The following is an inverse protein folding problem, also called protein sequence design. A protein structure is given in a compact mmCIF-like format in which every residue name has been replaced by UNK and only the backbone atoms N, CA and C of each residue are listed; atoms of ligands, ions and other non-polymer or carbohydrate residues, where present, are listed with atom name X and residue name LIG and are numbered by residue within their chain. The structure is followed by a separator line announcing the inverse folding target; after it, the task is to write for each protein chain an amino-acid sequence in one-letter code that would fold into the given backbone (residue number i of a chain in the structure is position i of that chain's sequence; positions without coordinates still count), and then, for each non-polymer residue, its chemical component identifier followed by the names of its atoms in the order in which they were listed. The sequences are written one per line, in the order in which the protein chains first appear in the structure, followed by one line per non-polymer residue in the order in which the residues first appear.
data_IF_790081600161
#
_entry.id   IF_790081600161
#
_cell.length_a   1.000
_cell.length_b   1.000
_cell.length_c   1.000
_cell.angle_alpha   90.00
_cell.angle_beta   90.00
_cell.angle_gamma   90.00
#
_symmetry.space_group_name_H-M   'P 1'
#
loop_
_entity.id
_entity.type
_entity.pdbx_description
1 polymer ?
#
# COMPACT_ATOMS: atom_id res chain seq x y z
N UNK A 1 8.60 27.52 3.66
CA UNK A 1 9.20 28.93 4.17
C UNK A 1 7.69 29.69 4.59
N UNK A 2 7.87 30.63 5.47
CA UNK A 2 6.62 30.94 5.98
C UNK A 2 5.78 31.54 5.38
N UNK A 3 4.37 31.69 5.45
CA UNK A 3 3.01 32.70 4.01
C UNK A 3 3.73 33.83 3.94
N UNK A 4 4.08 34.55 4.92
CA UNK A 4 4.99 35.66 4.75
C UNK A 4 6.17 36.15 4.10
N UNK A 5 6.80 35.00 4.09
CA UNK A 5 7.92 34.99 3.50
C UNK A 5 7.96 34.56 2.14
N UNK A 6 7.01 33.80 1.55
CA UNK A 6 6.66 33.62 0.26
C UNK A 6 6.26 34.98 -0.33
N UNK A 7 5.35 35.46 0.33
CA UNK A 7 4.55 36.82 0.48
C UNK A 7 4.78 38.15 0.03
N UNK A 8 5.91 38.36 0.65
CA UNK A 8 7.36 39.80 0.91
C UNK A 8 8.30 39.07 -0.10
N UNK A 9 9.17 38.18 -0.72
CA UNK A 9 9.16 37.52 -1.59
C UNK A 9 9.98 38.42 -3.19
N UNK A 10 11.09 39.29 -2.95
CA UNK A 10 10.63 40.12 -4.46
C UNK A 10 11.46 38.77 -5.77
N UNK A 11 11.81 38.56 -4.98
CA UNK A 11 12.86 37.36 -6.44
C UNK A 11 11.96 36.37 -7.10
N UNK A 12 10.31 35.94 -6.22
CA UNK A 12 9.77 35.23 -7.20
C UNK A 12 8.95 35.99 -7.49
N UNK A 13 8.57 35.40 -8.83
CA UNK A 13 7.74 35.91 -10.29
C UNK A 13 6.22 35.47 -9.64
N UNK A 14 5.17 36.52 -10.42
CA UNK A 14 3.81 36.12 -9.06
C UNK A 14 3.32 34.91 -9.64
N UNK A 15 3.77 33.95 -10.59
CA UNK A 15 3.01 32.34 -10.72
C UNK A 15 3.77 31.81 -9.85
N UNK A 16 4.80 31.67 -10.10
CA UNK A 16 5.43 30.92 -8.82
C UNK A 16 4.92 30.96 -7.58
N UNK A 17 5.23 32.13 -7.09
CA UNK A 17 3.86 32.89 -5.97
C UNK A 17 2.71 32.95 -5.57
N UNK A 18 2.08 32.90 -6.49
CA UNK A 18 0.64 32.14 -6.71
C UNK A 18 0.67 30.92 -6.34
N UNK A 19 1.05 29.85 -6.81
CA UNK A 19 1.47 28.20 -6.80
C UNK A 19 1.82 28.04 -5.49
N UNK A 20 3.17 28.76 -4.85
CA UNK A 20 3.36 28.39 -3.71
C UNK A 20 2.80 28.72 -2.42
N UNK A 21 1.08 29.76 -1.89
CA UNK A 21 0.56 30.19 -1.75
C UNK A 21 -0.66 28.92 -1.70
N UNK A 22 -1.21 28.73 -3.10
CA UNK A 22 -2.00 27.40 -3.12
C UNK A 22 -1.59 26.28 -2.11
N UNK A 23 -0.40 25.84 -2.63
CA UNK A 23 0.07 24.51 -1.82
C UNK A 23 0.53 24.62 -0.61
N UNK A 24 0.53 26.11 0.13
CA UNK A 24 0.91 26.05 1.02
C UNK A 24 -0.64 26.04 2.26
N UNK A 25 -1.56 26.60 1.01
CA UNK A 25 -3.01 26.41 1.68
C UNK A 25 -3.33 24.97 1.90
N UNK A 26 -3.39 24.48 0.66
CA UNK A 26 -3.64 22.90 0.50
C UNK A 26 -3.39 21.74 1.56
N UNK A 27 -1.71 22.41 1.74
CA UNK A 27 -1.11 21.67 3.15
C UNK A 27 -1.13 22.12 3.95
N UNK A 28 -1.78 23.46 4.96
CA UNK A 28 -1.71 23.78 5.94
C UNK A 28 -3.49 23.04 6.62
N UNK A 29 -4.31 23.08 5.32
CA UNK A 29 -5.44 21.96 5.40
C UNK A 29 -5.30 20.82 5.90
N UNK A 30 -4.43 19.89 4.67
CA UNK A 30 -4.42 18.69 5.46
C UNK A 30 -4.18 18.39 6.35
N UNK A 31 -2.96 18.94 7.06
CA UNK A 31 -1.79 18.84 7.65
C UNK A 31 -2.61 19.26 8.95
N UNK A 32 -3.81 20.28 9.68
CA UNK A 32 -4.43 20.56 10.16
C UNK A 32 -5.61 19.67 10.74
N UNK A 33 -6.06 18.50 9.66
CA UNK A 33 -6.94 18.20 9.80
C UNK A 33 -6.46 16.54 9.88
N UNK A 34 -5.52 15.97 9.73
CA UNK A 34 -4.33 14.84 9.97
C UNK A 34 -4.17 14.86 11.61
N UNK A 35 -3.37 16.22 11.79
CA UNK A 35 -2.88 16.12 13.33
C UNK A 35 -3.85 15.93 14.03
N UNK A 36 -5.39 16.48 13.81
CA UNK A 36 -6.16 16.52 14.97
C UNK A 36 -6.89 14.79 14.96
N UNK A 37 -6.71 14.38 13.99
CA UNK A 37 -7.17 13.23 14.07
C UNK A 37 -6.30 12.09 14.23
N UNK A 38 -4.74 12.19 14.82
CA UNK A 38 -3.76 11.23 15.02
C UNK A 38 -3.42 11.68 16.91
N UNK A 39 -3.92 12.54 17.26
CA UNK A 39 -3.76 13.07 18.30
C UNK A 39 -4.20 12.31 19.42
N UNK A 40 -3.32 12.14 20.52
CA UNK A 40 -3.86 11.15 21.37
C UNK A 40 -3.93 9.59 20.70
N UNK A 41 -3.87 9.29 19.67
CA UNK A 41 -3.55 7.91 19.53
C UNK A 41 -2.84 6.90 19.31
N UNK A 42 -2.78 6.02 20.33
CA UNK A 42 -1.81 4.55 20.78
C UNK A 42 -1.39 3.80 19.67
N UNK A 43 -0.54 3.38 19.25
CA UNK A 43 -0.59 2.23 18.10
C UNK A 43 0.02 0.84 18.71
N UNK A 44 -0.05 -0.02 18.45
CA UNK A 44 0.23 -1.13 19.37
C UNK A 44 -0.37 -2.29 17.67
N UNK A 45 0.17 -3.16 17.25
CA UNK A 45 -0.54 -4.57 16.16
C UNK A 45 0.49 -5.71 16.43
N UNK A 46 -0.44 -6.84 17.47
CA UNK A 46 0.05 -8.00 17.95
C UNK A 46 0.00 -8.83 16.89
N UNK A 47 -0.67 -8.61 15.94
CA UNK A 47 -1.25 -9.64 14.61
C UNK A 47 -2.47 -9.37 13.80
N UNK A 48 -2.85 -9.68 12.63
CA UNK A 48 -3.64 -9.46 11.98
C UNK A 48 -4.70 -9.08 12.42
N UNK A 49 -5.62 -10.37 13.23
CA UNK A 49 -6.89 -10.04 14.16
C UNK A 49 -7.00 -10.24 15.13
N UNK A 50 -5.98 -9.14 15.24
CA UNK A 50 -6.07 -8.55 17.01
C UNK A 50 -7.63 -7.48 16.92
N UNK A 51 -7.97 -7.27 17.91
CA UNK A 51 -9.03 -6.00 18.13
C UNK A 51 -8.96 -4.57 17.00
N UNK A 52 -9.54 -4.56 16.24
CA UNK A 52 -8.94 -3.51 15.59
C UNK A 52 -9.69 -1.80 16.42
N UNK A 53 -8.57 -0.76 16.06
CA UNK A 53 -9.24 -0.04 17.26
C UNK A 53 -9.32 1.42 16.66
N UNK A 54 -8.14 1.89 16.04
CA UNK A 54 -8.07 2.41 14.74
C UNK A 54 -7.75 1.87 13.41
N UNK A 55 -8.20 2.95 12.49
CA UNK A 55 -8.20 2.80 10.90
C UNK A 55 -7.62 3.63 10.18
N UNK A 56 -6.55 3.56 9.28
CA UNK A 56 -6.29 4.14 8.46
C UNK A 56 -7.09 3.95 6.91
N UNK A 57 -7.88 4.79 6.19
CA UNK A 57 -8.84 4.57 5.20
C UNK A 57 -8.93 5.28 3.95
N UNK A 58 -8.27 4.93 2.87
CA UNK A 58 -7.87 6.08 1.94
C UNK A 58 -9.64 6.83 1.78
N UNK A 59 -8.90 7.68 0.60
CA UNK A 59 -10.23 8.55 0.01
C UNK A 59 -9.85 8.47 -0.96
N UNK A 60 -10.79 9.54 -2.19
CA UNK A 60 -11.28 9.59 -3.45
C UNK A 60 -10.54 11.14 -3.73
N UNK A 61 -9.80 11.68 -3.36
CA UNK A 61 -9.56 13.14 -2.97
C UNK A 61 -8.55 13.51 -4.32
N UNK A 62 -7.53 12.35 -4.65
CA UNK A 62 -6.68 12.45 -5.11
C UNK A 62 -6.60 10.75 -6.52
N UNK A 63 -6.97 10.14 -6.79
CA UNK A 63 -7.02 9.60 -7.98
C UNK A 63 -7.07 9.77 -9.44
N UNK A 64 -6.10 9.51 -9.80
CA UNK A 64 -5.86 9.09 -11.58
C UNK A 64 -5.92 7.94 -11.86
N UNK A 65 -6.63 7.90 -13.46
CA UNK A 65 -6.31 6.97 -14.26
C UNK A 65 -4.43 6.87 -14.53
N UNK A 66 -4.11 5.69 -14.65
CA UNK A 66 -2.71 5.79 -14.43
C UNK A 66 -2.33 5.05 -15.71
N UNK A 67 -1.46 5.33 -16.23
CA UNK A 67 -0.08 5.05 -17.39
C UNK A 67 -0.28 3.53 -17.57
N UNK A 68 -1.14 2.75 -18.27
CA UNK A 68 -1.30 1.03 -18.21
C UNK A 68 0.46 0.87 -18.29
N UNK A 69 0.79 1.30 -19.62
CA UNK A 69 1.95 0.86 -20.05
C UNK A 69 3.87 1.02 -19.43
N UNK A 70 3.59 2.23 -18.04
CA UNK A 70 4.50 2.00 -17.00
C UNK A 70 5.13 0.51 -16.40
N UNK A 71 6.55 0.73 -16.20
CA UNK A 71 6.59 -0.97 -15.92
C UNK A 71 5.36 -1.88 -15.06
N UNK A 72 5.67 -0.98 -13.86
CA UNK A 72 4.76 -1.61 -12.55
C UNK A 72 3.20 -1.47 -13.11
N UNK A 73 2.77 -0.83 -13.48
CA UNK A 73 1.39 -0.65 -13.96
C UNK A 73 0.68 -2.09 -15.41
N UNK A 74 1.89 -1.86 -15.67
CA UNK A 74 1.74 -2.99 -17.06
C UNK A 74 2.07 -4.32 -15.99
N UNK A 75 2.60 -4.90 -15.32
CA UNK A 75 3.35 -5.59 -14.43
C UNK A 75 1.78 -6.20 -13.87
N UNK A 76 1.02 -5.40 -12.87
CA UNK A 76 0.00 -5.00 -12.46
C UNK A 76 -1.30 -5.73 -13.43
N UNK A 77 -1.46 -4.98 -14.47
CA UNK A 77 -2.63 -4.98 -15.29
C UNK A 77 -2.37 -5.99 -16.89
N UNK A 78 -1.08 -6.05 -17.19
CA UNK A 78 -0.99 -6.72 -18.41
C UNK A 78 -1.62 -8.18 -19.12
N UNK A 79 -1.50 -8.76 -18.26
CA UNK A 79 -2.29 -10.38 -18.68
C UNK A 79 -3.62 -10.36 -18.07
N UNK A 80 -4.11 -9.22 -17.31
CA UNK A 80 -5.49 -9.43 -16.46
C UNK A 80 -6.26 -8.70 -16.94
N UNK A 81 -5.80 -7.47 -17.59
CA UNK A 81 -6.96 -6.18 -17.25
C UNK A 81 -7.98 -6.69 -19.04
N UNK A 82 -9.01 -6.50 -18.84
CA UNK A 82 -9.94 -6.61 -20.19
C UNK A 82 -9.53 -5.31 -21.18
N UNK A 83 -9.37 -5.99 -22.08
CA UNK A 83 -8.96 -4.65 -23.40
C UNK A 83 -9.71 -3.47 -23.64
N UNK A 84 -11.13 -3.49 -23.11
CA UNK A 84 -11.87 -2.51 -22.85
C UNK A 84 -11.14 -1.38 -21.99
N UNK A 85 -11.01 -2.07 -20.52
CA UNK A 85 -10.54 -1.35 -19.59
C UNK A 85 -9.13 -1.04 -20.03
N UNK A 86 -8.09 -1.55 -20.86
CA UNK A 86 -6.79 -1.10 -21.22
C UNK A 86 -7.33 -0.24 -22.12
N UNK A 87 -7.75 0.00 -23.01
CA UNK A 87 -8.24 0.95 -23.79
C UNK A 87 -8.53 2.40 -22.94
N UNK A 88 -9.50 2.16 -22.34
CA UNK A 88 -10.28 3.07 -21.35
C UNK A 88 -9.00 4.21 -20.50
N UNK A 89 -7.51 3.08 -19.87
CA UNK A 89 -6.92 3.78 -19.32
C UNK A 89 -5.89 4.22 -20.10
N UNK A 90 -5.19 3.67 -21.45
CA UNK A 90 -4.84 4.51 -22.59
C UNK A 90 -5.12 6.29 -22.95
N UNK A 91 -6.30 5.95 -23.18
CA UNK A 91 -7.26 7.20 -23.35
C UNK A 91 -7.23 8.30 -22.25
N UNK A 92 -7.68 8.11 -21.12
CA UNK A 92 -7.48 8.96 -20.16
C UNK A 92 -6.04 9.09 -19.13
N UNK A 93 -5.00 8.05 -19.22
CA UNK A 93 -4.25 7.96 -18.32
C UNK A 93 -3.49 9.90 -18.00
N UNK A 94 -3.43 9.66 -16.51
CA UNK A 94 -3.51 11.33 -15.94
C UNK A 94 -4.32 12.21 -15.92
N UNK A 95 -5.59 11.74 -16.20
CA UNK A 95 -6.99 12.48 -15.91
C UNK A 95 -7.19 12.13 -14.48
N UNK A 96 -8.07 13.05 -13.84
CA UNK A 96 -8.74 12.86 -12.55
C UNK A 96 -9.63 11.95 -12.97
N UNK A 97 -10.10 10.62 -12.10
CA UNK A 97 -11.01 9.78 -12.46
C UNK A 97 -12.40 10.28 -12.59
N UNK A 98 -12.90 11.08 -11.56
CA UNK A 98 -13.74 12.10 -11.45
C UNK A 98 -14.32 12.94 -12.74
N UNK A 99 -13.50 13.09 -13.84
CA UNK A 99 -13.81 14.33 -14.59
C UNK A 99 -14.02 13.07 -16.04
N UNK A 100 -13.69 12.17 -15.95
CA UNK A 100 -13.41 10.67 -17.08
C UNK A 100 -14.65 9.54 -17.06
N UNK A 101 -14.81 9.39 -15.51
CA UNK A 101 -15.96 8.17 -14.83
C UNK A 101 -16.35 9.12 -13.75
N UNK A 102 -17.35 9.79 -14.14
CA UNK A 102 -17.73 10.41 -13.09
C UNK A 102 -18.80 9.49 -11.83
N UNK A 103 -19.57 8.61 -12.94
CA UNK A 103 -20.86 7.36 -12.34
C UNK A 103 -19.62 6.96 -11.53
N UNK A 104 -18.70 6.10 -12.19
CA UNK A 104 -17.50 5.00 -11.27
C UNK A 104 -17.07 5.82 -10.01
N UNK A 105 -16.62 7.06 -10.34
CA UNK A 105 -16.20 7.80 -9.55
C UNK A 105 -16.90 7.91 -8.01
N UNK A 106 -18.80 8.50 -8.07
CA UNK A 106 -19.86 8.40 -7.40
C UNK A 106 -19.81 7.08 -6.41
N UNK A 107 -19.73 5.77 -7.42
CA UNK A 107 -20.27 4.64 -6.86
C UNK A 107 -18.93 4.06 -5.79
N UNK A 108 -17.72 4.60 -6.29
CA UNK A 108 -16.58 4.28 -5.08
C UNK A 108 -16.24 5.35 -4.74
N UNK A 109 -16.62 6.31 -4.34
CA UNK A 109 -16.80 7.15 -3.19
C UNK A 109 -18.35 6.53 -2.20
N UNK A 110 -19.08 6.49 -2.44
CA UNK A 110 -20.11 5.51 -1.76
C UNK A 110 -19.88 4.91 -0.96
N UNK A 111 -19.27 3.78 -1.59
CA UNK A 111 -18.68 2.33 -1.04
C UNK A 111 -17.70 2.96 0.01
N UNK A 112 -16.52 4.05 -0.29
CA UNK A 112 -15.41 4.17 0.22
C UNK A 112 -15.85 4.81 1.64
N UNK A 113 -17.00 5.45 1.38
CA UNK A 113 -17.42 6.37 2.80
C UNK A 113 -18.58 5.30 3.31
N UNK A 114 -19.05 4.59 2.74
CA UNK A 114 -19.60 3.25 3.77
C UNK A 114 -18.80 2.45 4.32
N UNK A 115 -17.92 2.12 4.05
CA UNK A 115 -16.79 1.47 4.77
C UNK A 115 -16.38 2.33 5.96
N UNK A 116 -16.35 3.82 6.17
CA UNK A 116 -15.89 4.94 7.20
C UNK A 116 -16.26 4.74 8.20
N UNK A 117 -17.62 4.77 7.76
CA UNK A 117 -19.01 4.91 8.21
C UNK A 117 -19.10 3.73 9.12
N UNK A 118 -19.10 2.47 9.00
CA UNK A 118 -19.55 0.90 9.14
C UNK A 118 -18.48 0.93 10.57
N UNK A 119 -17.16 1.25 9.91
CA UNK A 119 -15.90 1.10 11.07
C UNK A 119 -16.13 2.04 12.62
N UNK A 120 -16.31 3.01 11.89
CA UNK A 120 -17.22 3.96 12.81
C UNK A 120 -18.06 3.64 13.78
N UNK A 121 -19.10 2.94 13.29
CA UNK A 121 -20.05 2.37 13.82
C UNK A 121 -19.73 1.42 14.94
N UNK A 122 -18.88 0.63 14.55
CA UNK A 122 -18.21 -0.53 15.57
C UNK A 122 -16.87 0.00 16.78
N UNK A 123 -16.91 1.62 16.58
CA UNK A 123 -16.26 2.42 17.32
C UNK A 123 -14.62 2.06 17.31
N UNK A 124 -14.68 2.04 15.95
CA UNK A 124 -13.21 2.20 15.47
C UNK A 124 -12.96 3.94 15.33
N UNK A 125 -11.59 4.17 15.52
CA UNK A 125 -11.26 5.45 15.36
C UNK A 125 -10.67 5.57 14.00
N UNK A 126 -11.23 6.05 13.43
CA UNK A 126 -11.26 6.84 11.75
C UNK A 126 -10.37 7.54 10.73
N UNK A 127 -9.24 6.93 10.70
CA UNK A 127 -8.35 8.44 10.39
C UNK A 127 -8.23 8.34 8.20
N UNK A 128 -8.99 9.12 8.03
CA UNK A 128 -9.08 9.82 6.49
C UNK A 128 -9.17 11.27 6.23
N UNK A 129 -8.55 11.62 5.24
CA UNK A 129 -8.60 12.85 4.50
C UNK A 129 -9.89 12.81 3.78
N UNK A 130 -11.05 13.58 4.69
CA UNK A 130 -12.42 13.97 4.15
C UNK A 130 -12.91 14.64 3.32
N UNK A 131 -12.00 15.90 3.31
CA UNK A 131 -12.42 16.88 2.63
C UNK A 131 -11.39 17.59 2.08
N UNK A 132 -9.93 17.59 2.22
CA UNK A 132 -9.32 18.29 1.81
C UNK A 132 -8.17 17.89 0.00
N UNK A 133 -8.41 19.10 -0.28
CA UNK A 133 -7.42 18.58 -1.81
C UNK A 133 -6.32 18.29 -1.48
N UNK A 134 -5.29 17.42 -2.27
CA UNK A 134 -4.20 17.06 -2.07
C UNK A 134 -3.13 17.89 -2.86
N UNK A 135 -2.02 18.42 -1.70
CA UNK A 135 -1.13 19.59 -2.71
C UNK A 135 -0.62 18.74 -4.36
N UNK A 136 -0.04 19.59 -5.15
CA UNK A 136 0.19 19.38 -6.06
C UNK A 136 1.72 18.33 -6.31
N UNK A 137 2.36 18.87 -5.16
CA UNK A 137 3.66 17.99 -4.86
C UNK A 137 3.44 16.65 -4.35
N UNK A 138 2.37 16.25 -3.93
CA UNK A 138 2.24 15.25 -3.65
C UNK A 138 1.91 14.05 -4.59
N UNK A 139 0.94 15.06 -5.67
CA UNK A 139 0.03 14.38 -6.81
C UNK A 139 1.38 14.18 -7.37
N UNK A 140 2.18 14.97 -8.40
CA UNK A 140 2.97 14.84 -9.30
C UNK A 140 4.34 14.48 -8.49
N UNK A 141 4.33 14.00 -7.25
CA UNK A 141 5.77 13.30 -7.15
C UNK A 141 6.86 12.41 -7.68
N UNK A 142 5.92 12.07 -8.28
CA UNK A 142 6.53 11.19 -9.48
C UNK A 142 6.95 11.41 -10.83
N UNK A 143 6.29 12.71 -10.89
CA UNK A 143 6.70 13.52 -12.33
C UNK A 143 8.14 13.50 -12.82
N UNK A 144 9.11 13.31 -12.13
CA UNK A 144 10.29 13.98 -13.03
C UNK A 144 11.31 12.91 -13.36
N UNK A 145 10.39 11.89 -12.81
CA UNK A 145 11.00 10.26 -13.95
C UNK A 145 9.77 9.50 -14.93
N UNK A 146 9.14 10.18 -15.17
CA UNK A 146 7.51 9.97 -15.72
C UNK A 146 6.66 9.35 -14.84
N UNK A 147 6.97 8.99 -13.83
CA UNK A 147 5.77 8.10 -12.83
C UNK A 147 4.43 8.20 -12.61
N UNK A 148 3.58 7.24 -12.16
CA UNK A 148 2.24 7.43 -11.68
C UNK A 148 1.95 8.77 -11.08
N UNK A 149 0.83 9.82 -11.00
CA UNK A 149 0.26 10.12 -10.08
C UNK A 149 0.07 9.55 -9.24
N UNK A 150 -0.43 10.13 -7.71
CA UNK A 150 -0.57 9.46 -6.68
C UNK A 150 -2.23 8.78 -6.64
N UNK A 151 -2.50 7.53 -5.97
CA UNK A 151 -3.53 7.00 -6.15
C UNK A 151 -4.05 7.39 -4.73
N UNK A 152 -5.02 8.15 -4.00
CA UNK A 152 -4.84 8.21 -2.35
C UNK A 152 -6.20 6.95 -1.91
N UNK A 153 -6.76 5.92 -2.72
CA UNK A 153 -7.60 5.49 -2.30
C UNK A 153 -7.10 3.98 -1.77
N UNK A 154 -5.67 3.62 -1.80
CA UNK A 154 -5.30 2.75 -0.93
C UNK A 154 -4.53 3.00 0.27
N UNK A 155 -4.92 3.65 1.20
CA UNK A 155 -4.31 4.45 2.56
C UNK A 155 -3.67 3.14 3.10
N UNK A 156 -4.20 1.95 3.12
CA UNK A 156 -3.84 0.76 4.36
C UNK A 156 -2.48 0.30 3.44
N UNK A 157 -2.05 -0.32 2.44
CA UNK A 157 -1.17 -0.42 2.00
C UNK A 157 -0.33 0.49 1.72
N UNK A 158 -0.04 1.73 1.18
CA UNK A 158 0.52 2.72 1.05
C UNK A 158 1.20 3.46 2.33
N UNK A 159 0.66 3.57 3.51
CA UNK A 159 0.82 4.53 4.89
C UNK A 159 2.08 4.30 5.47
N UNK A 160 2.49 2.98 5.74
CA UNK A 160 3.00 2.05 6.34
C UNK A 160 2.41 1.00 7.59
N UNK A 161 3.20 0.34 8.00
CA UNK A 161 2.79 -1.13 8.64
C UNK A 161 3.36 -1.17 10.01
N UNK A 162 2.38 -0.81 10.76
CA UNK A 162 2.75 -1.05 12.29
C UNK A 162 2.89 -2.78 12.55
N UNK A 163 3.73 -3.02 13.46
CA UNK A 163 4.17 -4.77 14.01
C UNK A 163 4.91 -4.02 15.47
N UNK A 164 3.82 -4.49 16.07
CA UNK A 164 4.16 -4.27 17.46
C UNK A 164 4.60 -2.74 17.92
N UNK A 165 5.47 -2.31 17.97
CA UNK A 165 5.98 -0.78 18.90
C UNK A 165 6.82 -0.64 17.44
N UNK A 166 6.77 -0.94 16.41
CA UNK A 166 7.44 -0.35 15.42
C UNK A 166 6.46 0.09 13.84
N UNK A 167 6.70 1.19 14.32
CA UNK A 167 6.35 1.80 12.42
C UNK A 167 7.12 1.37 11.42
N UNK A 168 6.90 0.58 10.81
CA UNK A 168 7.83 0.49 9.48
C UNK A 168 7.30 0.59 8.11
N UNK A 169 8.21 1.55 7.91
CA UNK A 169 7.76 2.50 6.36
C UNK A 169 8.54 1.09 5.06
N UNK A 170 7.10 0.92 4.25
CA UNK A 170 7.47 0.01 3.34
C UNK A 170 6.97 1.04 2.26
N UNK A 171 8.26 1.55 1.57
CA UNK A 171 8.04 2.22 0.49
C UNK A 171 7.71 0.88 -0.94
N UNK A 172 6.10 1.26 -1.46
CA UNK A 172 5.72 0.53 -2.46
C UNK A 172 6.40 1.21 -3.86
N UNK A 173 6.63 0.19 -5.02
CA UNK A 173 6.45 0.98 -6.62
C UNK A 173 5.01 1.70 -6.50
N UNK A 174 4.84 2.48 -7.78
CA UNK A 174 3.77 3.16 -7.96
C UNK A 174 3.15 4.21 -7.06
N UNK A 175 1.89 4.79 -7.49
CA UNK A 175 0.91 5.61 -6.91
C UNK A 175 0.90 5.16 -5.82
N UNK A 176 1.14 4.62 -5.09
CA UNK A 176 0.63 4.65 -3.43
C UNK A 176 2.04 5.31 -2.78
N UNK A 177 2.80 4.88 -3.11
CA UNK A 177 3.99 5.19 -2.23
C UNK A 177 4.30 6.80 -1.44
N UNK A 178 3.53 7.57 -1.72
CA UNK A 178 3.28 9.41 -1.74
C UNK A 178 2.42 9.16 -0.12
N UNK A 179 2.13 8.40 0.55
CA UNK A 179 1.14 8.24 1.53
C UNK A 179 1.71 8.39 3.14
N UNK A 180 2.63 7.93 3.32
CA UNK A 180 3.28 8.50 4.20
C UNK A 180 4.06 10.30 3.87
N UNK A 181 4.14 10.69 3.09
CA UNK A 181 4.47 11.85 2.98
C UNK A 181 3.65 12.57 3.41
N UNK A 182 1.81 12.48 2.71
CA UNK A 182 0.66 13.46 2.51
C UNK A 182 0.50 12.93 4.08
N UNK A 183 0.64 12.42 5.07
CA UNK A 183 0.37 11.78 6.73
C UNK A 183 1.19 12.83 7.12
N UNK A 184 2.28 12.81 6.81
CA UNK A 184 3.44 13.21 8.11
C UNK A 184 2.99 13.60 9.39
N UNK A 185 2.88 14.81 9.16
CA UNK A 185 2.38 15.70 9.92
C UNK A 185 1.62 14.97 11.31
N UNK A 186 0.72 13.90 10.54
CA UNK A 186 -0.26 13.29 12.06
C UNK A 186 0.53 12.05 12.06
N UNK A 187 1.39 11.55 11.40
CA UNK A 187 2.21 10.45 12.11
C UNK A 187 3.16 11.64 13.20
N UNK A 188 3.78 12.45 12.80
CA UNK A 188 4.43 13.12 14.15
C UNK A 188 3.88 12.96 15.21
N UNK A 189 2.20 13.35 15.29
CA UNK A 189 1.79 13.07 16.51
C UNK A 189 1.56 11.83 16.93
N UNK A 190 1.64 10.77 16.14
CA UNK A 190 1.32 9.50 16.20
C UNK A 190 2.81 9.08 17.64
N UNK A 191 3.86 9.67 16.74
CA UNK A 191 4.96 9.24 17.47
C UNK A 191 5.30 10.20 18.67
N UNK A 192 4.05 11.49 19.32
CA UNK A 192 4.43 12.33 20.00
C UNK A 192 3.48 11.54 21.27
N UNK A 193 1.90 10.39 20.87
CA UNK A 193 1.45 9.46 21.82
C UNK A 193 2.12 8.10 22.21
N UNK A 194 3.13 7.76 21.69
CA UNK A 194 4.07 6.73 21.02
C UNK A 194 5.45 6.77 21.74
N UNK A 195 5.47 6.87 22.83
CA UNK A 195 7.64 7.75 23.17
C UNK A 195 8.62 6.43 22.45
N UNK A 196 7.73 5.04 22.42
CA UNK A 196 8.20 3.75 22.53
C UNK A 196 8.27 3.19 21.18
N UNK A 197 7.24 3.71 20.31
CA UNK A 197 7.56 4.05 19.09
C UNK A 197 8.90 3.73 18.30
N UNK A 198 8.82 2.87 17.02
CA UNK A 198 10.30 2.88 16.61
C UNK A 198 9.67 3.21 14.95
N UNK A 199 10.97 4.12 14.65
CA UNK A 199 11.21 4.29 12.71
C UNK A 199 11.73 3.00 12.55
N UNK A 200 11.35 2.87 11.36
CA UNK A 200 11.88 1.81 10.15
C UNK A 200 11.52 1.72 9.17
N UNK A 201 12.48 2.03 8.53
CA UNK A 201 12.31 1.55 6.44
C UNK A 201 13.04 0.99 5.78
N UNK A 202 12.09 0.61 4.79
CA UNK A 202 13.09 0.38 4.07
C UNK A 202 13.88 1.32 3.10
N UNK A 203 14.42 1.02 2.58
CA UNK A 203 15.51 1.97 1.26
C UNK A 203 13.99 2.43 0.18
N UNK A 204 13.90 3.45 -0.20
CA UNK A 204 13.38 3.93 -0.90
C UNK A 204 13.50 3.37 -2.88
N UNK A 205 12.32 3.16 -3.29
CA UNK A 205 13.10 2.69 -4.78
C UNK A 205 13.35 3.63 -5.53
N UNK A 206 13.52 3.17 -6.58
CA UNK A 206 14.82 3.62 -7.99
C UNK A 206 14.03 4.76 -8.84
N UNK A 207 13.90 5.99 -8.90
CA UNK A 207 12.92 6.62 -9.70
C UNK A 207 13.59 5.64 -11.46
N UNK A 208 12.90 4.94 -11.58
CA UNK A 208 12.76 4.07 -12.72
C UNK A 208 11.37 3.90 -13.36
N UNK A 209 11.19 4.15 -14.57
CA UNK A 209 9.71 4.04 -15.05
C UNK A 209 9.17 2.98 -15.37
N UNK A 210 10.65 2.24 -15.64
CA UNK A 210 10.36 0.65 -16.19
C UNK A 210 10.15 -0.52 -15.57
N UNK A 211 10.65 -0.13 -13.96
CA UNK A 211 10.25 -0.83 -12.86
C UNK A 211 8.87 -1.67 -13.02
N UNK A 212 9.13 -3.02 -13.55
CA UNK A 212 7.94 -3.80 -13.03
C UNK A 212 7.50 -4.04 -11.67
N UNK A 213 8.33 -4.22 -10.79
CA UNK A 213 7.78 -4.07 -9.50
C UNK A 213 8.78 -2.93 -8.26
N UNK A 214 8.57 -3.68 -7.15
CA UNK A 214 9.47 -2.67 -6.09
C UNK A 214 10.76 -2.54 -6.10
N UNK A 215 11.29 -3.18 -6.98
CA UNK A 215 12.99 -2.87 -7.58
C UNK A 215 13.90 -3.94 -6.54
N UNK A 216 15.19 -4.01 -6.55
CA UNK A 216 16.44 -4.85 -6.29
C UNK A 216 15.42 -5.57 -4.93
N UNK A 217 15.54 -5.17 -3.93
CA UNK A 217 15.32 -4.97 -2.73
C UNK A 217 13.69 -4.51 -1.77
N UNK A 218 12.82 -4.60 -2.93
CA UNK A 218 11.86 -3.88 -3.02
C UNK A 218 10.23 -4.95 -2.11
N UNK A 219 9.65 -4.90 -1.65
CA UNK A 219 8.34 -5.25 -1.02
C UNK A 219 7.33 -4.37 -0.89
N UNK A 220 5.67 -4.85 -1.33
CA UNK A 220 4.66 -4.58 -0.89
C UNK A 220 4.41 -4.44 0.29
N UNK A 221 3.82 -3.68 1.14
CA UNK A 221 2.99 -4.14 2.35
C UNK A 221 1.66 -5.32 2.46
N UNK A 222 1.31 -5.51 1.73
CA UNK A 222 0.65 -6.52 1.17
C UNK A 222 0.72 -8.14 1.44
N UNK A 223 2.40 -7.92 0.83
CA UNK A 223 3.13 -9.18 1.39
C UNK A 223 3.44 -9.54 2.45
N UNK A 224 3.19 -8.74 3.35
CA UNK A 224 3.23 -9.08 4.80
C UNK A 224 1.99 -9.72 5.50
N UNK A 225 2.12 -10.46 6.20
CA UNK A 225 1.09 -10.78 7.20
C UNK A 225 1.68 -11.24 8.53
N UNK A 226 0.79 -10.38 9.95
CA UNK A 226 1.67 -10.52 11.06
C UNK A 226 0.95 -11.55 11.99
N UNK A 227 1.84 -12.39 12.50
CA UNK A 227 1.00 -13.45 12.91
C UNK A 227 1.54 -13.31 14.75
N UNK A 228 0.68 -14.16 15.83
CA UNK A 228 1.30 -13.76 17.71
C UNK A 228 2.82 -14.11 17.37
N UNK A 229 3.40 -13.34 18.32
CA UNK A 229 4.88 -14.12 18.64
C UNK A 229 5.80 -13.63 18.00
N UNK A 230 5.54 -12.43 17.05
CA UNK A 230 6.42 -11.49 16.50
C UNK A 230 7.00 -12.47 15.00
N UNK A 231 5.50 -13.28 14.53
CA UNK A 231 6.05 -13.86 13.71
C UNK A 231 5.44 -13.40 12.04
N UNK A 232 6.10 -13.40 11.15
CA UNK A 232 5.52 -12.73 9.60
C UNK A 232 5.64 -13.93 9.14
N UNK A 233 4.31 -13.86 8.48
CA UNK A 233 4.66 -14.69 6.83
C UNK A 233 4.58 -14.09 5.57
N UNK A 234 5.70 -14.05 4.94
CA UNK A 234 5.82 -13.07 3.50
C UNK A 234 5.06 -14.04 2.56
N UNK A 235 4.38 -13.17 1.77
CA UNK A 235 4.28 -14.26 0.39
C UNK A 235 4.17 -13.46 -1.12
N UNK A 236 5.03 -14.53 -2.02
CA UNK A 236 5.49 -14.35 -3.10
C UNK A 236 4.47 -15.14 -4.16
N UNK A 237 4.55 -14.44 -5.42
CA UNK A 237 3.34 -14.55 -6.50
C UNK A 237 4.60 -15.25 -7.27
N UNK A 238 4.61 -16.35 -7.89
CA UNK A 238 5.61 -16.77 -9.13
C UNK A 238 4.84 -17.39 -10.28
N UNK A 239 4.76 -17.16 -11.42
CA UNK A 239 4.17 -17.54 -12.79
C UNK A 239 4.06 -19.36 -12.49
N UNK A 240 5.25 -20.38 -12.23
CA UNK A 240 5.02 -21.82 -11.57
C UNK A 240 6.26 -21.49 -10.54
N UNK A 241 6.23 -23.06 -10.16
CA UNK A 241 7.52 -23.45 -9.10
C UNK A 241 8.57 -23.25 -9.23
N UNK A 242 9.19 -23.40 -11.02
CA UNK A 242 10.46 -23.56 -11.56
C UNK A 242 10.83 -22.14 -11.48
N UNK A 243 10.67 -21.11 -11.23
CA UNK A 243 10.89 -19.76 -11.25
C UNK A 243 10.96 -19.52 -9.94
N UNK A 244 10.85 -20.07 -8.72
CA UNK A 244 11.38 -19.87 -7.54
C UNK A 244 12.88 -19.65 -7.23
N UNK A 245 13.47 -20.49 -7.69
CA UNK A 245 15.52 -20.23 -7.66
C UNK A 245 15.36 -19.15 -7.98
N UNK A 246 14.43 -18.75 -9.41
CA UNK A 246 15.01 -17.13 -10.03
C UNK A 246 14.53 -15.99 -8.88
N UNK A 247 14.00 -15.76 -8.21
CA UNK A 247 13.38 -14.87 -7.39
C UNK A 247 14.46 -14.54 -5.97
N UNK A 248 15.24 -15.37 -6.04
CA UNK A 248 16.42 -15.74 -4.89
C UNK A 248 17.81 -15.08 -6.05
N UNK A 249 18.39 -14.33 -7.24
CA UNK A 249 19.03 -14.14 -7.88
C UNK A 249 18.58 -12.61 -7.95
N UNK A 250 19.71 -12.06 -7.60
CA UNK A 250 20.05 -10.54 -7.33
C UNK A 250 19.52 -9.80 -9.18
N UNK A 251 19.69 -10.59 -9.82
CA UNK A 251 19.77 -10.50 -11.71
C UNK A 251 18.72 -10.48 -12.58
N UNK A 252 17.81 -11.56 -11.58
CA UNK A 252 16.43 -12.42 -12.35
C UNK A 252 15.41 -11.53 -11.21
N UNK A 253 15.32 -11.42 -9.70
CA UNK A 253 14.18 -11.59 -8.88
C UNK A 253 13.33 -10.97 -9.51
N UNK A 254 13.17 -9.02 -10.13
CA UNK A 254 12.51 -8.47 -10.26
C UNK A 254 11.48 -8.56 -11.57
N UNK A 255 11.49 -9.83 -12.27
CA UNK A 255 10.94 -10.42 -13.52
C UNK A 255 9.76 -11.27 -13.17
N UNK A 256 10.22 -11.70 -11.58
CA UNK A 256 9.31 -13.35 -11.48
C UNK A 256 8.58 -13.14 -10.53
N UNK A 257 8.17 -12.48 -9.77
CA UNK A 257 7.33 -11.51 -8.66
C UNK A 257 6.65 -10.55 -8.87
N UNK A 258 4.94 -10.55 -8.50
CA UNK A 258 4.09 -9.35 -8.57
C UNK A 258 4.58 -8.08 -7.22
N UNK A 259 4.39 -8.49 -6.49
CA UNK A 259 4.36 -7.29 -5.45
C UNK A 259 5.57 -7.86 -4.50
N UNK A 260 6.54 -7.63 -4.91
CA UNK A 260 7.88 -7.96 -3.74
C UNK A 260 8.51 -9.18 -4.35
N UNK A 261 9.86 -9.29 -3.72
CA UNK A 261 10.37 -10.38 -4.15
C UNK A 261 11.38 -10.95 -2.59
N UNK A 262 11.97 -12.32 -2.56
CA UNK A 262 12.48 -12.50 -1.59
C UNK A 262 13.49 -12.28 -0.95
N UNK A 263 14.64 -11.01 -1.71
CA UNK A 263 15.59 -10.70 -1.19
C UNK A 263 15.19 -9.41 -0.85
N UNK A 264 14.16 -8.84 -1.01
CA UNK A 264 13.72 -7.87 -0.04
C UNK A 264 12.77 -7.97 1.17
N UNK A 265 12.08 -8.79 1.13
CA UNK A 265 11.88 -9.85 2.26
C UNK A 265 12.88 -10.32 3.33
N UNK A 266 14.16 -10.66 3.05
CA UNK A 266 15.22 -11.46 3.71
C UNK A 266 15.94 -9.69 3.78
N UNK A 267 15.95 -8.75 2.84
CA UNK A 267 16.51 -7.27 3.45
C UNK A 267 15.81 -7.14 4.85
N UNK A 268 15.14 -6.76 4.72
CA UNK A 268 13.59 -6.36 5.73
C UNK A 268 14.04 -7.29 7.13
N UNK A 269 13.94 -8.58 7.18
CA UNK A 269 14.11 -9.64 8.00
C UNK A 269 15.71 -9.55 8.83
N UNK A 270 16.68 -9.54 8.02
CA UNK A 270 18.23 -9.89 8.30
C UNK A 270 18.66 -8.49 8.90
N UNK A 271 18.32 -6.81 8.20
CA UNK A 271 19.28 -5.76 8.44
C UNK A 271 17.97 -4.77 8.82
N UNK A 272 16.37 -4.75 9.37
CA UNK A 272 15.72 -4.28 9.69
C UNK A 272 15.03 -4.68 11.12
N UNK A 273 14.77 -5.78 11.01
CA UNK A 273 13.82 -6.09 12.04
C UNK A 273 14.75 -7.40 12.90
N UNK A 274 16.03 -7.79 12.44
CA UNK A 274 16.65 -8.74 13.30
C UNK A 274 16.80 -8.47 14.67
N UNK A 275 17.00 -6.83 15.31
CA UNK A 275 17.13 -6.98 16.74
C UNK A 275 16.03 -6.61 17.29
N UNK A 276 14.86 -6.61 16.75
CA UNK A 276 13.58 -6.52 17.00
C UNK A 276 12.48 -8.11 17.50
N UNK A 277 13.73 -9.07 17.22
CA UNK A 277 12.83 -10.76 17.56
C UNK A 277 12.29 -11.17 16.85
N UNK A 278 11.65 -10.42 15.55
CA UNK A 278 11.40 -11.44 14.42
C UNK A 278 11.28 -12.46 14.19
N UNK A 279 10.71 -13.39 13.68
CA UNK A 279 10.67 -14.56 12.93
C UNK A 279 9.88 -14.35 11.70
N UNK A 280 10.08 -15.58 10.82
CA UNK A 280 9.48 -15.23 9.42
C UNK A 280 9.53 -16.64 8.76
N UNK A 281 8.48 -16.64 8.11
CA UNK A 281 8.41 -17.68 7.30
C UNK A 281 7.93 -17.09 5.41
N UNK A 282 8.14 -18.03 4.52
CA UNK A 282 7.83 -17.43 3.18
C UNK A 282 6.60 -18.65 3.11
N UNK A 283 5.59 -17.91 1.64
CA UNK A 283 4.72 -18.60 1.06
C UNK A 283 5.37 -18.36 -0.44
N UNK A 284 5.21 -18.82 -1.23
CA UNK A 284 5.04 -19.13 -2.87
C UNK A 284 3.78 -19.47 -3.58
N UNK A 285 3.04 -18.29 -4.38
CA UNK A 285 1.32 -19.15 -4.90
C UNK A 285 1.82 -18.52 -6.23
N UNK A 286 0.56 -18.83 -7.05
CA UNK A 286 0.52 -18.77 -8.25
C UNK A 286 0.00 -17.30 -8.45
N UNK A 287 0.59 -16.63 -9.34
CA UNK A 287 0.78 -14.88 -9.56
C UNK A 287 -0.32 -15.00 -10.43
N UNK A 288 -1.04 -16.26 -11.11
CA UNK A 288 -2.30 -16.12 -11.96
C UNK A 288 -3.43 -15.75 -11.25
N UNK A 289 -3.38 -16.14 -10.38
CA UNK A 289 -4.82 -16.02 -9.25
C UNK A 289 -4.81 -14.83 -8.62
N UNK A 290 -4.15 -14.03 -8.24
CA UNK A 290 -3.81 -12.32 -7.26
C UNK A 290 -2.19 -11.75 -7.80
N UNK A 291 -2.19 -10.27 -7.39
CA UNK A 291 -1.21 -9.58 -7.84
C UNK A 291 -0.52 -9.80 -6.06
N UNK A 292 -1.51 -9.17 -5.49
CA UNK A 292 -1.32 -8.98 -3.63
C UNK A 292 -1.47 -10.55 -3.15
N UNK A 293 -0.30 -10.79 -1.83
CA UNK A 293 -0.93 -11.88 -1.08
C UNK A 293 -1.67 -11.53 -0.38
N UNK A 294 -2.55 -10.57 0.45
CA UNK A 294 -3.90 -10.23 0.80
C UNK A 294 -4.85 -10.72 0.44
N UNK A 295 -5.38 -10.20 -0.98
CA UNK A 295 -6.29 -11.18 -1.38
C UNK A 295 -6.29 -12.51 -1.34
N UNK A 296 -5.11 -13.33 -1.12
CA UNK A 296 -5.06 -14.92 -1.48
C UNK A 296 -5.14 -15.31 -0.23
N UNK A 297 -4.43 -14.59 1.02
CA UNK A 297 -4.73 -14.86 2.44
C UNK A 297 -5.42 -13.70 3.35
N UNK A 298 -6.21 -14.28 3.83
CA UNK A 298 -7.22 -13.33 4.75
C UNK A 298 -6.70 -13.78 6.28
N UNK A 299 -6.54 -12.82 7.20
CA UNK A 299 -6.26 -13.23 8.09
C UNK A 299 -8.00 -12.80 8.94
N UNK A 300 -8.47 -14.01 9.65
CA UNK A 300 -9.80 -13.69 9.63
C UNK A 300 -9.55 -13.43 11.44
N UNK A 301 -9.13 -14.94 11.93
CA UNK A 301 -8.58 -15.48 13.59
C UNK A 301 -8.17 -16.44 13.85
N UNK A 302 -7.43 -16.40 14.94
CA UNK A 302 -6.89 -17.50 15.34
C UNK A 302 -7.44 -18.82 14.85
N UNK A 303 -6.53 -19.59 13.84
CA UNK A 303 -6.35 -20.58 13.10
C UNK A 303 -7.52 -20.86 11.86
N UNK A 304 -7.74 -19.62 11.24
CA UNK A 304 -8.74 -19.17 10.58
C UNK A 304 -8.23 -18.11 9.37
N UNK A 305 -7.60 -18.76 8.32
CA UNK A 305 -7.45 -17.98 7.30
C UNK A 305 -9.14 -18.19 6.35
N UNK A 306 -8.82 -16.68 5.41
CA UNK A 306 -9.73 -16.68 4.58
C UNK A 306 -9.32 -16.92 2.98
N UNK A 307 -9.58 -17.53 2.33
CA UNK A 307 -9.26 -17.76 1.23
C UNK A 307 -10.15 -17.40 -0.24
N UNK A 308 -10.09 -16.45 -1.13
CA UNK A 308 -10.97 -16.76 -2.47
C UNK A 308 -11.38 -18.06 -2.96
N UNK A 309 -12.96 -18.15 -3.56
CA UNK A 309 -13.28 -18.67 -4.17
C UNK A 309 -13.49 -20.48 -3.77
N UNK A 310 -13.01 -20.43 -2.37
CA UNK A 310 -12.90 -21.70 -1.68
C UNK A 310 -14.29 -21.89 -1.43
N UNK A 311 -15.26 -23.03 -1.46
CA UNK A 311 -16.12 -23.18 -0.79
C UNK A 311 -16.28 -23.41 0.95
N UNK A 312 -16.93 -22.61 1.82
CA UNK A 312 -16.80 -21.83 2.92
C UNK A 312 -16.18 -20.70 2.98
N UNK A 313 -15.41 -20.15 1.75
CA UNK A 313 -14.57 -18.84 2.43
C UNK A 313 -13.25 -18.93 2.75
N UNK A 314 -12.88 -20.20 2.63
CA UNK A 314 -11.70 -21.08 3.58
C UNK A 314 -11.59 -21.06 4.45
N UNK A 315 -12.39 -20.99 5.38
CA UNK A 315 -12.43 -21.41 6.76
C UNK A 315 -11.98 -22.94 7.15
N UNK A 316 -10.67 -22.83 7.29
CA UNK A 316 -9.55 -23.96 7.53
C UNK A 316 -10.11 -24.99 9.05
N UNK A 317 -10.67 -24.65 9.56
CA UNK A 317 -11.45 -25.00 11.09
C UNK A 317 -12.41 -25.99 10.30
N UNK A 318 -12.96 -26.01 9.57
CA UNK A 318 -14.19 -26.89 8.86
C UNK A 318 -14.18 -27.77 7.84
N UNK A 319 -12.18 -27.94 7.39
CA UNK A 319 -12.10 -29.01 6.11
C UNK A 319 -11.13 -28.08 4.91
N UNK A 320 -10.38 -28.33 4.68
CA UNK A 320 -9.97 -27.96 3.28
C UNK A 320 -11.05 -27.42 2.20
N UNK A 321 -10.97 -26.44 1.60
CA UNK A 321 -11.98 -26.31 0.52
C UNK A 321 -11.65 -27.33 -0.77
N UNK A 322 -12.77 -27.74 -1.38
CA UNK A 322 -11.83 -29.01 -2.33
C UNK A 322 -11.29 -28.45 -3.54
N UNK A 323 -11.83 -26.76 -3.97
CA UNK A 323 -10.27 -26.44 -4.94
C UNK A 323 -8.95 -26.43 -4.34
N UNK A 324 -8.65 -27.22 -3.30
CA UNK A 324 -7.45 -26.91 -2.39
C UNK A 324 -6.76 -29.07 -2.19
N UNK A 325 -8.16 -29.87 -2.52
CA UNK A 325 -8.18 -30.85 -2.41
C UNK A 325 -7.48 -31.93 -3.50
N UNK A 326 -8.40 -31.34 -4.88
CA UNK A 326 -8.68 -32.37 -6.02
C UNK A 326 -7.35 -32.17 -7.30
N UNK A 327 -6.41 -31.16 -6.82
CA UNK A 327 -5.33 -30.94 -7.26
C UNK A 327 -4.04 -31.97 -6.93
N UNK A 328 -3.33 -33.32 -7.67
CA UNK A 328 -2.30 -33.87 -7.19
C UNK A 328 -0.85 -33.48 -6.43
N UNK A 329 -0.42 -31.92 -6.08
CA UNK A 329 0.08 -31.62 -5.80
C UNK A 329 0.01 -30.20 -5.43
N UNK A 330 -1.17 -29.73 -4.27
CA UNK A 330 -1.20 -28.72 -3.67
C UNK A 330 -0.69 -28.60 -1.82
N UNK A 331 0.17 -29.23 -1.81
CA UNK A 331 1.05 -28.91 -0.76
C UNK A 331 2.40 -27.94 -1.44
N UNK A 332 1.95 -26.97 -2.39
CA UNK A 332 3.07 -25.93 -2.89
C UNK A 332 3.00 -25.06 -1.77
N UNK A 333 2.64 -24.86 -0.80
CA UNK A 333 3.15 -24.18 0.21
C UNK A 333 4.69 -25.02 0.01
N UNK A 334 5.59 -24.33 -1.40
CA UNK A 334 6.73 -24.69 -1.20
C UNK A 334 7.73 -23.80 0.26
N UNK A 335 7.34 -24.30 1.47
CA UNK A 335 8.87 -24.58 2.40
C UNK A 335 9.82 -24.89 2.19
N UNK A 336 10.56 -24.52 2.08
CA UNK A 336 11.84 -24.83 1.94
C UNK A 336 12.70 -25.18 2.94
#
# INVERSE_FOLDING_TARGET
MAKNDIQNNPHLDPEMKSFMLSEQEKWDKLNASLIEQFKDTRCHVEHGFARYRAAYVGDLNAVYVPDPDVGEMHAMTGDSLADDAMQFWREHKNKPLKDVAPELFSEMQEESDGLAAALESCGVKVIRNRDCEYPEAIVDNNAAWKGPKFCSIYGGPGYGRIMGDTFMQIWECGPVRQWEFATRAGTNELFKANPDLRYRSMPFPEPDVNMQGPGMIGIDNAAVKIFPNKHLLLGWGVPNKECIPETYQEETCHDHTSAGNPLGGKFMMERILEDEGYTYEEVFFDSNLTYHFDCLIMMIKEGVVGLPDAPNYGLMSEGLPKCLEATPSFLSLWKM
#
